data_IF_869385923372
#
_entry.id   IF_869385923372
#
_cell.length_a   1.000
_cell.length_b   1.000
_cell.length_c   1.000
_cell.angle_alpha   90.00
_cell.angle_beta   90.00
_cell.angle_gamma   90.00
#
_symmetry.space_group_name_H-M   'P 1'
#
loop_
_entity.id
_entity.type
_entity.pdbx_description
1 polymer ?
#
# COMPACT_ATOMS: atom_id res chain seq x y z
N UNK A 1 18.13 -41.45 -2.79
CA UNK A 1 18.15 -39.78 -1.93
C UNK A 1 16.80 -39.42 -1.20
N UNK A 2 16.56 -39.08 -0.35
CA UNK A 2 15.18 -38.62 0.45
C UNK A 2 15.71 -37.05 0.09
N UNK A 3 14.27 -36.45 -0.81
CA UNK A 3 13.88 -35.06 -0.65
C UNK A 3 13.29 -34.31 0.33
N UNK A 4 13.71 -33.24 0.69
CA UNK A 4 13.34 -32.29 1.72
C UNK A 4 12.09 -31.88 2.13
N UNK A 5 11.02 -32.56 1.00
CA UNK A 5 9.34 -32.79 0.73
C UNK A 5 8.64 -33.51 0.38
N UNK A 6 9.92 -35.25 1.10
CA UNK A 6 9.07 -36.06 0.84
C UNK A 6 9.69 -36.99 2.16
N UNK A 7 8.09 -37.86 2.51
CA UNK A 7 8.58 -38.72 3.62
C UNK A 7 8.98 -40.21 3.11
N UNK A 8 9.11 -41.11 3.99
CA UNK A 8 9.74 -42.53 4.06
C UNK A 8 8.36 -43.16 3.98
N UNK A 9 7.90 -44.06 2.76
CA UNK A 9 7.10 -45.12 3.04
C UNK A 9 7.46 -46.41 3.52
N UNK A 10 8.72 -46.52 2.93
CA UNK A 10 9.44 -47.83 2.75
C UNK A 10 10.92 -47.94 3.10
N UNK A 11 11.12 -48.57 4.03
CA UNK A 11 12.74 -48.21 4.60
C UNK A 11 13.57 -49.14 3.04
N UNK A 12 14.34 -49.10 2.61
CA UNK A 12 16.07 -49.55 1.84
C UNK A 12 15.90 -50.88 2.43
N UNK A 13 16.39 -52.16 1.82
CA UNK A 13 17.27 -53.29 2.18
C UNK A 13 18.13 -53.18 1.05
N UNK A 14 19.50 -54.07 1.37
CA UNK A 14 20.36 -54.59 0.33
C UNK A 14 20.16 -54.89 -1.09
N UNK A 15 18.76 -55.16 -1.05
CA UNK A 15 18.09 -55.53 -2.25
C UNK A 15 17.13 -54.63 -2.53
N UNK A 16 16.38 -53.42 -2.07
CA UNK A 16 15.55 -52.59 -2.62
C UNK A 16 15.68 -51.28 -1.83
N UNK A 17 15.38 -50.22 -3.04
CA UNK A 17 15.85 -49.06 -2.75
C UNK A 17 14.88 -48.02 -1.42
N UNK A 18 14.93 -47.41 -0.97
CA UNK A 18 14.19 -46.61 -0.14
C UNK A 18 13.47 -45.88 -0.91
N UNK A 19 11.71 -46.28 -0.80
CA UNK A 19 10.57 -45.28 -1.49
C UNK A 19 10.44 -44.01 -0.70
N UNK A 20 9.90 -43.35 -0.85
CA UNK A 20 9.84 -41.70 -0.51
C UNK A 20 8.56 -40.94 -1.32
N UNK A 21 7.58 -40.88 -0.52
CA UNK A 21 6.65 -40.05 -1.33
C UNK A 21 6.16 -38.12 -0.86
N UNK A 22 5.94 -37.68 -1.43
CA UNK A 22 5.92 -36.20 -1.16
C UNK A 22 4.55 -36.19 -0.77
N UNK A 23 5.30 -34.96 0.30
CA UNK A 23 3.77 -34.95 1.39
C UNK A 23 2.62 -34.34 1.36
N UNK A 24 1.20 -34.71 1.26
CA UNK A 24 -0.61 -34.94 1.47
C UNK A 24 -0.46 -33.01 1.38
N UNK A 25 -1.00 -32.65 0.81
CA UNK A 25 -1.75 -31.32 0.78
C UNK A 25 -2.32 -31.15 2.37
N UNK A 26 -1.63 -30.17 3.18
CA UNK A 26 -2.18 -29.85 4.37
C UNK A 26 -0.90 -30.68 5.19
N UNK A 27 -0.08 -30.88 4.79
CA UNK A 27 1.11 -31.59 5.28
C UNK A 27 2.20 -31.27 5.21
N UNK A 28 3.65 -30.93 5.54
CA UNK A 28 5.11 -30.49 5.14
C UNK A 28 6.07 -31.17 5.79
N UNK A 29 7.50 -31.50 5.51
CA UNK A 29 8.81 -32.21 5.96
C UNK A 29 9.44 -30.64 6.21
N UNK A 30 10.18 -30.45 6.89
CA UNK A 30 11.31 -29.50 6.49
C UNK A 30 12.47 -30.18 6.71
N UNK A 31 12.83 -31.34 6.80
CA UNK A 31 14.61 -32.25 7.25
C UNK A 31 14.40 -33.28 6.06
N UNK A 32 15.11 -33.97 5.29
CA UNK A 32 15.21 -34.93 4.76
C UNK A 32 15.78 -36.05 5.39
N UNK A 33 14.55 -36.68 5.89
CA UNK A 33 14.43 -38.04 7.32
C UNK A 33 13.79 -39.03 6.69
N UNK A 34 14.79 -40.31 6.97
CA UNK A 34 14.02 -41.51 6.44
C UNK A 34 13.64 -42.20 8.08
N UNK A 35 13.13 -41.37 8.92
CA UNK A 35 12.10 -42.17 9.93
C UNK A 35 11.09 -40.81 10.35
N UNK A 36 11.65 -39.48 9.59
CA UNK A 36 10.50 -38.33 10.32
C UNK A 36 8.65 -38.56 9.09
N UNK A 37 7.52 -38.39 9.65
CA UNK A 37 6.54 -38.16 8.92
C UNK A 37 6.28 -36.66 8.57
N UNK A 38 5.06 -36.53 7.51
CA UNK A 38 5.18 -34.94 7.16
C UNK A 38 3.83 -35.11 8.55
N UNK A 39 4.73 -33.24 9.11
CA UNK A 39 4.05 -32.89 10.09
C UNK A 39 2.39 -31.81 9.30
N UNK A 40 1.54 -32.40 10.03
CA UNK A 40 0.33 -30.99 9.61
C UNK A 40 0.58 -29.71 9.73
N UNK A 41 0.15 -28.56 8.68
CA UNK A 41 0.14 -27.32 8.55
C UNK A 41 -0.87 -26.97 9.52
N UNK A 42 -0.26 -25.58 10.26
CA UNK A 42 -0.76 -24.98 11.30
C UNK A 42 -2.26 -24.76 11.08
N UNK A 43 -3.19 -24.64 12.15
CA UNK A 43 -4.67 -24.29 11.47
C UNK A 43 -4.49 -22.88 12.14
N UNK A 44 -4.06 -21.54 11.66
CA UNK A 44 -4.29 -20.57 11.78
C UNK A 44 -5.49 -19.92 12.48
N UNK A 45 -6.53 -19.96 12.06
CA UNK A 45 -8.47 -19.66 13.02
C UNK A 45 -8.21 -20.36 13.76
N UNK A 46 -7.75 -21.70 13.55
CA UNK A 46 -7.92 -22.10 15.07
C UNK A 46 -6.92 -21.58 16.30
N UNK A 47 -6.40 -20.72 15.76
CA UNK A 47 -5.08 -20.07 17.06
C UNK A 47 -5.75 -18.52 17.36
N UNK A 48 -6.75 -18.19 16.28
CA UNK A 48 -7.33 -16.74 16.58
C UNK A 48 -6.26 -16.07 15.44
N UNK A 49 -5.33 -16.83 15.05
CA UNK A 49 -4.85 -15.91 14.02
C UNK A 49 -5.09 -16.14 12.56
N UNK A 50 -4.16 -14.63 11.63
CA UNK A 50 -4.68 -14.90 10.55
C UNK A 50 -3.39 -16.10 9.62
N UNK A 51 -3.66 -16.62 8.74
CA UNK A 51 -2.90 -17.39 7.84
C UNK A 51 -1.91 -16.24 6.66
N UNK A 52 -0.61 -15.88 7.21
CA UNK A 52 -0.29 -15.15 6.88
C UNK A 52 0.65 -15.93 5.35
N UNK A 53 0.72 -17.44 5.16
CA UNK A 53 1.74 -18.27 4.50
C UNK A 53 0.80 -18.98 4.59
N UNK A 54 -0.02 -19.62 3.37
CA UNK A 54 -0.04 -21.23 3.69
C UNK A 54 1.15 -22.35 3.33
N UNK A 55 0.83 -23.22 4.29
CA UNK A 55 2.27 -24.11 4.09
C UNK A 55 2.18 -24.88 2.83
N UNK A 56 3.30 -25.21 2.25
CA UNK A 56 3.77 -25.81 1.46
C UNK A 56 4.30 -27.25 1.83
N UNK A 57 4.76 -28.15 0.90
CA UNK A 57 5.51 -29.41 1.29
C UNK A 57 6.15 -29.50 1.85
N UNK A 58 7.37 -28.74 1.82
CA UNK A 58 8.94 -27.86 2.26
C UNK A 58 8.76 -27.39 3.43
N UNK A 59 7.52 -26.39 4.00
CA UNK A 59 7.21 -25.53 4.76
C UNK A 59 6.09 -25.46 5.54
N UNK A 60 5.77 -25.29 6.75
CA UNK A 60 4.39 -25.11 7.83
C UNK A 60 3.65 -23.88 7.25
N UNK A 61 2.62 -23.17 7.55
CA UNK A 61 1.59 -22.64 7.82
C UNK A 61 2.23 -21.35 8.46
N UNK A 62 2.49 -20.11 8.35
CA UNK A 62 2.93 -19.04 8.78
C UNK A 62 1.47 -18.40 9.58
N UNK A 63 1.21 -18.30 10.74
CA UNK A 63 0.73 -17.68 11.60
C UNK A 63 0.85 -15.61 11.67
N UNK A 64 -0.20 -15.06 11.48
CA UNK A 64 -0.43 -13.82 12.12
C UNK A 64 -0.83 -13.05 13.57
N UNK A 65 -0.77 -12.37 14.23
CA UNK A 65 -1.17 -11.73 15.37
C UNK A 65 -2.33 -10.78 14.77
N UNK A 66 -3.55 -10.39 15.03
CA UNK A 66 -4.93 -9.91 14.24
C UNK A 66 -4.60 -8.55 14.43
N UNK A 67 -4.02 -8.64 15.92
CA UNK A 67 -4.21 -7.28 16.63
C UNK A 67 -2.55 -6.54 16.11
N UNK A 68 -1.96 -6.87 15.09
CA UNK A 68 -0.93 -6.21 14.76
C UNK A 68 -1.30 -5.73 13.42
N UNK A 69 -2.39 -6.13 12.80
CA UNK A 69 -3.27 -5.59 11.43
C UNK A 69 -4.17 -5.01 11.69
N UNK A 70 -4.96 -4.59 13.14
CA UNK A 70 -5.93 -4.08 13.67
C UNK A 70 -5.52 -2.75 14.05
N UNK A 71 -4.07 -1.92 14.45
CA UNK A 71 -4.04 -0.94 15.18
C UNK A 71 -4.25 0.29 14.62
N UNK A 72 -5.67 1.03 15.13
CA UNK A 72 -6.19 1.86 15.09
C UNK A 72 -4.86 3.23 15.23
N UNK A 73 -3.97 3.70 14.33
CA UNK A 73 -3.38 4.35 14.19
C UNK A 73 -3.17 5.44 13.10
N UNK A 74 -3.84 6.79 13.63
CA UNK A 74 -4.23 7.82 12.34
C UNK A 74 -3.67 9.01 12.26
N UNK A 75 -2.58 9.24 13.03
CA UNK A 75 -1.51 10.27 13.31
C UNK A 75 -0.73 10.36 12.34
N UNK A 76 -0.49 9.59 11.53
CA UNK A 76 0.86 9.80 10.10
C UNK A 76 0.28 10.50 9.03
N UNK A 77 -0.78 10.70 8.28
CA UNK A 77 -1.28 11.67 7.46
C UNK A 77 -2.16 12.47 7.93
N UNK A 78 -2.50 12.43 9.08
CA UNK A 78 -3.18 13.50 9.97
C UNK A 78 -2.55 14.94 10.08
N UNK A 79 -1.26 15.05 9.64
CA UNK A 79 -0.55 15.83 10.00
C UNK A 79 -0.29 17.11 8.40
N UNK A 80 -1.14 18.14 8.28
CA UNK A 80 -1.38 18.63 7.11
C UNK A 80 0.02 19.30 6.86
N UNK A 81 1.44 19.64 8.09
CA UNK A 81 2.58 19.66 8.02
C UNK A 81 4.14 18.82 7.92
N UNK A 82 3.51 18.02 7.35
CA UNK A 82 4.49 17.11 7.55
C UNK A 82 5.72 17.25 6.00
N UNK A 83 6.70 17.38 6.19
CA UNK A 83 7.61 17.57 5.36
C UNK A 83 7.43 16.65 3.91
N UNK A 84 7.46 15.51 4.48
CA UNK A 84 7.21 13.92 3.34
C UNK A 84 5.69 13.74 3.09
N UNK A 85 4.76 14.68 3.34
CA UNK A 85 3.03 13.74 2.64
C UNK A 85 3.14 13.49 1.53
N UNK A 86 2.12 12.36 1.69
CA UNK A 86 2.07 11.51 0.53
C UNK A 86 1.19 12.50 -0.62
N UNK A 87 1.61 12.68 -1.68
CA UNK A 87 0.90 13.28 -2.36
C UNK A 87 -0.45 12.46 -3.12
N UNK A 88 -1.19 13.29 -3.79
CA UNK A 88 -2.39 12.69 -4.69
C UNK A 88 -1.86 11.87 -5.64
N UNK A 89 -1.09 12.23 -6.22
CA UNK A 89 -0.54 10.90 -7.50
C UNK A 89 0.01 10.05 -6.78
N UNK A 90 0.63 10.25 -5.39
CA UNK A 90 0.93 8.78 -5.21
C UNK A 90 -0.08 8.17 -4.68
N UNK A 91 -1.05 8.48 -3.81
CA UNK A 91 -2.18 7.60 -3.77
C UNK A 91 -3.03 6.91 -4.90
N UNK A 92 -2.80 8.16 -5.81
CA UNK A 92 -3.56 7.43 -6.72
C UNK A 92 -2.85 6.32 -7.06
N UNK A 93 -1.62 6.19 -7.14
CA UNK A 93 -0.61 5.21 -8.18
C UNK A 93 -0.66 4.15 -7.12
N UNK A 94 -0.50 4.37 -5.97
CA UNK A 94 -0.95 3.19 -5.46
C UNK A 94 -2.20 2.65 -4.17
N UNK A 95 -3.02 3.29 -5.22
CA UNK A 95 -4.25 3.05 -4.70
C UNK A 95 -4.81 1.59 -4.33
N UNK A 96 -4.22 0.52 -5.25
CA UNK A 96 -4.51 -0.81 -5.08
C UNK A 96 -4.48 -1.26 -3.95
N UNK A 97 -2.99 -0.33 -2.65
CA UNK A 97 -3.11 -0.96 -1.59
C UNK A 97 -4.08 -1.05 -0.49
N UNK A 98 -4.98 -0.35 -0.97
CA UNK A 98 -6.61 -0.23 -0.27
C UNK A 98 -6.79 -1.34 0.24
N UNK A 99 -6.73 -2.29 -1.57
CA UNK A 99 -7.54 -3.52 -1.37
C UNK A 99 -6.76 -4.78 -0.66
N UNK A 100 -5.43 -4.82 -0.95
CA UNK A 100 -4.62 -5.44 -0.18
C UNK A 100 -4.89 -6.39 1.12
N UNK A 101 -6.10 -5.44 1.95
CA UNK A 101 -5.57 -5.93 3.59
C UNK A 101 -4.46 -5.69 4.37
N UNK A 102 -3.70 -4.98 3.99
CA UNK A 102 -2.35 -4.85 4.58
C UNK A 102 -2.07 -4.47 6.20
N UNK A 103 -1.10 -5.58 6.46
CA UNK A 103 -0.49 -6.00 7.93
C UNK A 103 0.63 -5.45 8.06
N UNK A 104 1.69 -4.96 9.30
CA UNK A 104 2.93 -4.30 9.23
C UNK A 104 4.15 -5.60 9.03
N UNK A 105 3.65 -6.67 8.69
CA UNK A 105 4.79 -7.76 8.44
C UNK A 105 5.29 -7.62 6.89
N UNK A 106 3.68 -7.38 5.85
CA UNK A 106 3.56 -6.90 4.33
C UNK A 106 4.50 -5.85 4.80
N UNK A 107 3.95 -4.49 5.40
CA UNK A 107 4.74 -3.07 5.13
C UNK A 107 6.35 -3.32 5.73
N UNK A 108 6.56 -4.08 6.55
CA UNK A 108 8.23 -4.40 6.48
C UNK A 108 8.77 -5.51 5.35
N UNK A 109 8.32 -6.06 4.82
CA UNK A 109 8.26 -6.52 3.29
C UNK A 109 8.43 -5.96 2.48
N UNK A 110 7.83 -4.80 2.35
CA UNK A 110 8.07 -3.57 1.10
C UNK A 110 9.39 -3.28 1.65
N UNK A 111 9.51 -2.21 3.07
CA UNK A 111 10.59 -1.82 3.06
C UNK A 111 12.21 -2.92 2.98
N UNK A 112 11.79 -3.94 3.24
CA UNK A 112 13.11 -4.54 2.91
C UNK A 112 13.82 -4.91 1.59
N UNK A 113 12.51 -4.85 0.99
CA UNK A 113 12.82 -5.11 -0.56
C UNK A 113 12.57 -4.20 -1.74
N UNK A 114 12.60 -2.79 -1.53
CA UNK A 114 12.38 -2.05 -1.92
C UNK A 114 13.72 -1.74 -2.64
N UNK A 115 13.98 -1.28 -4.36
CA UNK A 115 15.08 -1.14 -4.61
C UNK A 115 15.68 0.14 -4.40
N UNK A 116 17.14 0.57 -4.99
CA UNK A 116 17.72 1.66 -4.48
C UNK A 116 18.15 1.82 -2.63
N UNK A 117 18.18 3.40 -2.69
CA UNK A 117 18.43 4.14 -1.35
C UNK A 117 17.44 3.26 -0.31
N UNK A 118 17.61 2.40 0.28
CA UNK A 118 16.81 1.92 1.61
C UNK A 118 16.29 3.25 2.30
N UNK A 119 15.21 3.49 2.72
CA UNK A 119 13.95 4.47 4.03
C UNK A 119 14.95 4.09 4.89
N UNK A 120 15.57 5.02 5.82
CA UNK A 120 16.34 5.65 7.10
C UNK A 120 15.29 4.41 7.60
N UNK A 121 16.31 3.89 9.03
CA UNK A 121 15.19 3.02 9.80
C UNK A 121 14.79 3.49 10.86
N UNK A 122 15.05 5.05 11.48
CA UNK A 122 14.24 6.15 12.27
C UNK A 122 12.68 6.32 11.80
N UNK A 123 13.03 6.52 10.37
CA UNK A 123 11.83 6.84 9.79
C UNK A 123 11.04 5.95 9.39
N UNK A 124 11.29 5.02 9.44
CA UNK A 124 10.62 3.59 9.34
C UNK A 124 9.75 3.12 10.62
N UNK A 125 10.89 3.02 11.63
CA UNK A 125 10.21 3.00 13.16
C UNK A 125 9.11 3.84 13.39
N UNK A 126 9.28 5.36 13.36
CA UNK A 126 8.39 6.30 13.45
C UNK A 126 6.98 5.58 12.91
N UNK A 127 7.04 5.35 11.77
CA UNK A 127 5.79 4.87 10.47
C UNK A 127 5.10 3.98 11.42
N UNK A 128 5.62 3.18 12.00
CA UNK A 128 5.42 1.95 12.78
C UNK A 128 4.54 2.47 13.85
N UNK A 129 4.88 3.80 14.77
CA UNK A 129 4.78 4.56 15.59
C UNK A 129 3.66 5.23 15.55
N UNK A 130 3.65 5.69 14.18
CA UNK A 130 2.44 6.73 14.24
C UNK A 130 0.82 6.31 13.20
N UNK A 131 1.44 5.37 12.25
CA UNK A 131 0.15 4.93 10.96
C UNK A 131 -0.60 4.05 11.00
N UNK A 132 -1.42 3.50 10.32
CA UNK A 132 -1.93 2.01 10.47
C UNK A 132 -1.13 1.45 9.07
N UNK A 133 -1.61 -0.12 9.04
CA UNK A 133 -0.66 -0.33 7.43
C UNK A 133 -0.55 0.19 6.41
N UNK A 134 -1.53 0.97 6.13
CA UNK A 134 -2.14 1.22 4.76
C UNK A 134 -1.14 2.85 4.70
N UNK A 135 -1.36 2.88 5.62
CA UNK A 135 -0.83 4.71 5.98
C UNK A 135 0.53 4.23 6.16
N UNK A 136 0.90 3.46 6.65
CA UNK A 136 2.71 2.80 7.14
C UNK A 136 3.13 3.06 5.34
N UNK A 137 2.36 2.16 4.58
CA UNK A 137 3.04 1.56 3.27
C UNK A 137 3.36 2.42 2.02
N UNK A 138 2.12 3.47 2.58
CA UNK A 138 1.99 5.16 1.77
C UNK A 138 3.13 5.80 2.13
N UNK A 139 3.17 6.03 3.33
CA UNK A 139 4.29 6.70 3.65
C UNK A 139 5.92 5.94 3.44
N UNK A 140 5.68 4.94 3.52
CA UNK A 140 7.33 4.35 2.76
C UNK A 140 7.81 4.28 1.67
N UNK A 141 6.74 4.47 0.98
CA UNK A 141 6.62 4.64 -0.75
C UNK A 141 7.35 5.92 -0.76
N UNK A 142 6.68 6.96 0.04
CA UNK A 142 6.96 8.35 -0.26
C UNK A 142 7.95 8.75 0.16
N UNK A 143 8.92 7.95 1.03
CA UNK A 143 10.32 8.54 1.58
C UNK A 143 11.24 7.87 1.06
N UNK A 144 10.84 6.57 -0.04
CA UNK A 144 11.67 5.98 -0.78
C UNK A 144 11.30 6.87 -2.12
N UNK A 145 10.36 7.15 -2.30
CA UNK A 145 10.80 8.38 -3.61
C UNK A 145 11.44 9.15 -3.59
N UNK A 146 11.59 9.65 -2.34
CA UNK A 146 12.18 10.84 -1.87
C UNK A 146 13.38 10.96 -1.73
N UNK A 147 14.26 9.61 -1.16
CA UNK A 147 15.19 9.37 -1.42
C UNK A 147 16.43 8.68 -2.12
N UNK A 148 15.36 8.11 -3.26
CA UNK A 148 15.51 7.95 -4.53
C UNK A 148 15.64 9.52 -5.59
N UNK A 149 15.77 10.28 -5.08
CA UNK A 149 15.39 11.79 -6.02
C UNK A 149 16.60 11.93 -6.82
N UNK A 150 16.34 12.01 -8.40
CA UNK A 150 17.68 11.80 -8.95
C UNK A 150 17.67 10.71 -9.53
N UNK A 151 17.01 9.60 -9.20
CA UNK A 151 17.33 8.04 -9.62
C UNK A 151 15.79 7.92 -10.84
N UNK A 152 15.64 8.87 -11.64
CA UNK A 152 14.73 8.75 -12.39
C UNK A 152 14.82 7.81 -13.48
N UNK A 153 15.88 7.68 -14.10
CA UNK A 153 16.20 6.85 -15.36
C UNK A 153 16.10 5.48 -14.91
N UNK A 154 16.49 4.98 -13.76
CA UNK A 154 16.26 4.17 -13.29
C UNK A 154 14.80 3.16 -12.46
N UNK A 155 14.02 4.47 -12.04
CA UNK A 155 12.79 3.95 -11.32
C UNK A 155 11.96 4.97 -12.35
N UNK A 156 11.14 3.99 -13.52
CA UNK A 156 9.82 4.56 -13.88
C UNK A 156 8.61 5.27 -13.33
N UNK A 157 8.80 4.55 -11.84
CA UNK A 157 7.44 4.94 -10.94
C UNK A 157 7.89 6.48 -10.25
N UNK A 158 9.41 6.57 -10.41
CA UNK A 158 9.25 8.08 -9.62
C UNK A 158 9.66 8.81 -10.58
N UNK A 159 9.92 8.53 -11.95
CA UNK A 159 9.45 9.29 -12.87
C UNK A 159 8.01 9.57 -13.42
N UNK A 160 7.18 9.04 -13.40
CA UNK A 160 6.02 8.56 -13.12
C UNK A 160 5.08 9.52 -12.47
N UNK A 161 5.54 9.29 -10.85
CA UNK A 161 5.09 10.62 -10.07
C UNK A 161 5.66 11.80 -9.83
N UNK A 162 6.83 12.23 -10.52
CA UNK A 162 6.91 13.22 -11.25
C UNK A 162 6.42 13.82 -12.15
N UNK A 163 6.12 13.49 -13.00
CA UNK A 163 5.86 13.59 -14.32
C UNK A 163 4.09 13.90 -13.55
N UNK A 164 3.14 13.29 -13.22
CA UNK A 164 1.58 13.30 -12.31
C UNK A 164 1.89 14.98 -11.60
N UNK A 165 3.32 15.02 -10.70
CA UNK A 165 2.92 15.85 -9.72
C UNK A 165 3.08 17.58 -10.80
N UNK A 166 4.02 17.62 -12.12
CA UNK A 166 3.97 18.51 -12.51
C UNK A 166 2.90 18.93 -13.50
N UNK A 167 1.95 18.02 -13.57
CA UNK A 167 0.78 18.14 -14.83
C UNK A 167 -0.33 18.64 -13.47
N UNK A 168 -0.37 18.29 -12.26
CA UNK A 168 -1.33 18.85 -11.05
C UNK A 168 -0.98 20.08 -10.88
N UNK A 169 0.45 20.32 -10.59
CA UNK A 169 1.06 21.83 -10.00
C UNK A 169 0.68 22.79 -11.16
N UNK A 170 -0.04 22.56 -12.81
CA UNK A 170 0.08 23.69 -13.59
C UNK A 170 -1.34 23.46 -14.12
N UNK A 171 -2.35 22.85 -13.25
CA UNK A 171 -3.87 22.62 -13.60
C UNK A 171 -4.90 22.61 -12.44
N UNK A 172 -4.07 22.43 -11.07
CA UNK A 172 -4.78 23.23 -9.76
C UNK A 172 -4.83 24.25 -9.22
N UNK A 173 -4.88 25.38 -10.15
CA UNK A 173 -4.95 27.09 -10.03
C UNK A 173 -6.01 27.63 -9.77
N UNK A 174 -6.93 27.25 -9.41
CA UNK A 174 -7.98 28.24 -9.04
C UNK A 174 -7.57 29.56 -8.00
N UNK A 175 -7.37 30.66 -8.36
CA UNK A 175 -6.74 31.66 -7.33
C UNK A 175 -8.27 32.13 -6.39
N UNK A 176 -7.85 32.42 -5.07
CA UNK A 176 -8.79 32.91 -4.02
C UNK A 176 -10.04 32.49 -3.40
N UNK A 177 -9.88 30.70 -3.80
CA UNK A 177 -11.03 30.12 -3.04
C UNK A 177 -11.26 30.66 -1.92
N UNK A 178 -12.48 30.32 -1.76
CA UNK A 178 -12.92 30.62 -0.58
C UNK A 178 -13.62 29.33 0.31
N UNK A 179 -14.13 29.38 1.62
CA UNK A 179 -14.51 28.24 2.36
C UNK A 179 -16.04 27.90 1.81
N UNK A 180 -16.79 28.28 1.00
CA UNK A 180 -17.71 27.97 0.16
C UNK A 180 -17.33 27.43 -0.85
N UNK A 181 -16.68 27.41 -1.48
CA UNK A 181 -15.90 27.19 -2.79
C UNK A 181 -15.23 25.39 -2.70
N UNK A 182 -14.70 25.73 -1.45
CA UNK A 182 -13.84 24.39 -0.99
C UNK A 182 -15.03 23.47 -0.85
N UNK A 183 -15.81 23.44 0.64
CA UNK A 183 -17.13 22.83 0.53
C UNK A 183 -17.99 22.43 -0.08
N UNK A 184 -18.17 23.34 -1.04
CA UNK A 184 -18.97 23.05 -2.53
C UNK A 184 -18.18 21.84 -2.49
N UNK A 185 -17.02 21.55 -3.43
CA UNK A 185 -16.34 20.17 -3.92
C UNK A 185 -16.86 19.27 -2.91
N UNK A 186 -16.06 19.67 -1.60
CA UNK A 186 -16.00 17.89 -0.76
C UNK A 186 -17.42 17.67 -0.48
N UNK A 187 -18.12 18.48 -0.65
CA UNK A 187 -19.99 17.94 -0.43
C UNK A 187 -20.25 17.10 -1.60
N UNK A 188 -19.67 17.64 -3.24
CA UNK A 188 -19.63 17.15 -4.19
C UNK A 188 -19.06 16.02 -4.32
N UNK A 189 -18.47 15.12 -3.53
CA UNK A 189 -17.96 13.80 -3.80
C UNK A 189 -18.36 12.84 -3.10
N UNK A 190 -18.24 11.51 -3.78
CA UNK A 190 -18.93 10.31 -2.73
C UNK A 190 -17.95 9.86 -1.42
N UNK A 191 -19.06 9.35 -0.30
CA UNK A 191 -18.03 9.19 1.16
C UNK A 191 -18.52 10.47 2.07
N UNK A 192 -17.64 10.60 3.06
CA UNK A 192 -17.46 11.22 3.80
C UNK A 192 -17.43 12.70 3.70
N UNK A 193 -17.50 13.59 4.07
CA UNK A 193 -17.28 14.65 3.55
C UNK A 193 -16.17 15.42 4.52
N UNK A 194 -15.13 16.13 3.99
CA UNK A 194 -14.24 16.88 4.45
C UNK A 194 -14.49 17.73 5.79
N UNK A 195 -14.60 18.01 7.19
CA UNK A 195 -15.24 18.45 8.61
C UNK A 195 -14.92 19.87 7.91
N UNK A 196 -15.98 20.77 8.62
CA UNK A 196 -15.44 22.15 8.82
C UNK A 196 -13.91 22.95 9.02
N UNK A 197 -13.66 22.16 10.41
CA UNK A 197 -12.44 22.37 10.55
C UNK A 197 -11.47 22.44 9.70
N UNK A 198 -11.22 21.27 9.25
CA UNK A 198 -10.12 20.68 7.71
C UNK A 198 -10.37 21.77 6.96
N UNK A 199 -11.67 22.01 6.39
CA UNK A 199 -11.48 22.93 5.41
C UNK A 199 -10.45 24.54 5.56
N UNK A 200 -11.06 24.96 6.99
CA UNK A 200 -11.01 26.54 7.60
C UNK A 200 -9.13 25.76 7.74
N UNK A 201 -8.78 24.91 8.32
CA UNK A 201 -7.05 24.47 8.62
C UNK A 201 -6.57 24.61 7.20
N UNK A 202 -6.97 24.13 6.28
CA UNK A 202 -6.71 23.97 4.67
C UNK A 202 -6.30 25.37 4.21
N UNK A 203 -7.05 26.40 4.55
CA UNK A 203 -7.36 27.52 4.17
C UNK A 203 -6.21 28.79 4.85
N UNK A 204 -6.08 28.34 5.79
CA UNK A 204 -5.16 29.19 7.19
C UNK A 204 -3.47 28.73 6.89
N UNK A 205 -3.51 27.13 6.70
CA UNK A 205 -2.51 26.70 6.73
C UNK A 205 -1.46 26.81 5.61
N UNK A 206 -2.24 26.45 4.27
CA UNK A 206 -1.85 26.02 2.69
C UNK A 206 -2.06 27.47 2.38
N UNK A 207 -1.02 27.30 1.35
CA UNK A 207 -0.66 28.53 -0.07
C UNK A 207 -2.09 28.35 -0.60
N UNK A 208 -2.53 29.46 -1.01
CA UNK A 208 -3.96 29.72 -2.29
C UNK A 208 -3.43 28.56 -3.36
N UNK A 209 -2.71 28.22 -3.72
CA UNK A 209 -2.23 27.70 -4.93
C UNK A 209 -2.16 26.14 -4.50
N UNK A 210 -2.38 25.85 -3.13
CA UNK A 210 -2.01 24.30 -2.86
C UNK A 210 -3.99 23.49 -2.70
N UNK A 211 -4.26 24.63 -1.98
CA UNK A 211 -6.17 24.43 -1.32
C UNK A 211 -6.50 23.61 -1.80
N UNK A 212 -7.14 23.42 -2.99
CA UNK A 212 -7.81 22.58 -3.62
C UNK A 212 -7.09 21.28 -3.79
N UNK A 213 -5.50 21.19 -3.87
CA UNK A 213 -5.31 19.86 -4.08
C UNK A 213 -5.04 19.47 -2.69
N UNK A 214 -5.17 19.65 -1.46
CA UNK A 214 -4.81 19.66 -0.43
C UNK A 214 -6.36 19.50 0.23
N UNK A 215 -7.31 20.01 -0.04
CA UNK A 215 -8.51 19.53 0.58
C UNK A 215 -8.87 18.14 0.06
N UNK A 216 -8.63 18.12 -1.71
CA UNK A 216 -8.71 16.79 -2.14
C UNK A 216 -8.77 15.44 -1.16
N UNK A 217 -7.02 15.87 -0.85
CA UNK A 217 -5.75 15.07 0.13
C UNK A 217 -6.82 14.79 1.22
N UNK A 218 -7.28 15.69 2.00
CA UNK A 218 -7.82 15.38 3.26
C UNK A 218 -8.94 14.64 3.09
N UNK A 219 -9.85 14.89 2.04
CA UNK A 219 -10.92 13.93 1.41
C UNK A 219 -10.57 12.76 1.12
N UNK A 220 -9.80 11.94 0.26
CA UNK A 220 -9.11 11.10 0.31
C UNK A 220 -8.52 9.68 1.16
N UNK A 221 -7.74 10.50 2.14
CA UNK A 221 -7.80 9.78 3.94
C UNK A 221 -8.66 9.80 4.51
N UNK A 222 -9.81 10.14 5.07
CA UNK A 222 -11.36 9.81 5.21
C UNK A 222 -11.66 9.00 4.74
N UNK A 223 -11.78 9.12 3.08
CA UNK A 223 -12.43 7.64 2.46
C UNK A 223 -11.09 6.61 1.34
N UNK A 224 -10.53 5.85 2.21
CA UNK A 224 -9.18 5.30 2.09
C UNK A 224 -9.99 4.21 0.85
N UNK A 225 -11.22 3.46 0.55
CA UNK A 225 -11.66 2.78 -0.42
C UNK A 225 -12.10 3.46 -1.83
N UNK A 226 -12.09 5.16 -1.74
CA UNK A 226 -12.38 5.58 -3.22
C UNK A 226 -10.98 6.15 -3.83
N UNK A 227 -11.65 5.87 -5.02
CA UNK A 227 -10.93 6.38 -6.55
C UNK A 227 -11.16 7.83 -6.54
N UNK A 228 -10.13 8.37 -6.64
CA UNK A 228 -10.13 10.01 -6.61
C UNK A 228 -10.34 10.78 -7.95
N UNK A 229 -9.94 9.78 -8.86
CA UNK A 229 -10.58 9.93 -10.30
C UNK A 229 -12.09 10.03 -10.80
N UNK A 230 -12.29 8.64 -10.10
CA UNK A 230 -14.21 8.78 -10.25
C UNK A 230 -14.78 9.40 -9.14
N UNK A 231 -14.23 9.82 -8.16
CA UNK A 231 -14.76 10.76 -7.22
C UNK A 231 -15.26 11.84 -7.52
N UNK A 232 -13.87 12.46 -8.78
CA UNK A 232 -13.98 13.88 -9.04
C UNK A 232 -14.94 13.88 -10.33
N UNK A 233 -14.88 12.26 -10.83
CA UNK A 233 -15.80 12.67 -12.25
C UNK A 233 -17.41 12.58 -11.75
N UNK A 234 -17.66 11.84 -10.78
CA UNK A 234 -19.09 12.07 -10.06
C UNK A 234 -19.94 13.25 -9.58
N UNK A 235 -18.10 13.92 -8.89
CA UNK A 235 -18.60 15.24 -8.22
C UNK A 235 -18.44 16.73 -9.05
N UNK A 236 -17.95 16.42 -10.42
CA UNK A 236 -18.61 17.09 -11.26
C UNK A 236 -19.84 17.58 -11.90
N UNK A 237 -20.11 16.02 -11.66
CA UNK A 237 -22.07 16.04 -12.26
C UNK A 237 -22.38 16.61 -11.56
N UNK A 238 -22.49 16.74 -10.02
CA UNK A 238 -23.47 17.39 -8.76
C UNK A 238 -22.83 18.92 -9.04
N UNK A 239 -21.55 19.71 -8.78
CA UNK A 239 -21.32 20.70 -9.29
C UNK A 239 -22.10 21.49 -10.50
N UNK A 240 -22.23 20.95 -11.49
CA UNK A 240 -22.20 21.47 -12.77
C UNK A 240 -23.87 22.64 -12.19
N UNK A 241 -24.91 22.11 -11.23
CA UNK A 241 -25.48 22.75 -10.98
C UNK A 241 -25.72 23.80 -9.95
N UNK A 242 -24.17 23.86 -8.85
CA UNK A 242 -23.90 24.53 -8.23
C UNK A 242 -23.14 25.93 -8.33
N UNK A 243 -23.38 27.15 -7.54
CA UNK A 243 -22.76 28.32 -7.98
C UNK A 243 -21.31 28.62 -7.87
N UNK A 244 -20.74 27.34 -8.61
CA UNK A 244 -19.40 27.56 -8.26
C UNK A 244 -18.20 28.38 -9.28
N UNK A 245 -17.67 28.72 -9.19
CA UNK A 245 -15.98 29.30 -9.77
C UNK A 245 -16.05 28.08 -11.39
N UNK A 246 -15.82 29.42 -12.48
CA UNK A 246 -15.71 28.47 -13.73
C UNK A 246 -14.38 27.61 -13.81
N UNK A 247 -13.76 28.70 -13.04
CA UNK A 247 -12.15 28.27 -13.10
C UNK A 247 -11.73 26.95 -11.92
N UNK A 248 -12.26 27.05 -10.66
CA UNK A 248 -12.57 25.86 -10.20
C UNK A 248 -13.09 24.57 -11.01
N UNK A 249 -14.47 24.92 -11.68
CA UNK A 249 -14.46 23.24 -12.15
C UNK A 249 -14.21 22.79 -13.07
N UNK A 250 -13.20 23.92 -14.52
CA UNK A 250 -12.42 23.38 -14.76
C UNK A 250 -10.88 22.56 -14.32
N UNK A 251 -10.75 23.36 -13.59
CA UNK A 251 -9.00 22.52 -12.84
C UNK A 251 -9.62 21.26 -12.22
N UNK A 252 -10.69 20.92 -11.58
CA UNK A 252 -11.52 19.62 -10.69
C UNK A 252 -11.48 18.86 -12.22
N UNK A 253 -11.84 19.22 -13.42
CA UNK A 253 -11.91 18.68 -14.49
C UNK A 253 -10.30 17.89 -15.03
N UNK A 254 -9.73 18.90 -14.91
CA UNK A 254 -8.53 18.66 -15.60
C UNK A 254 -7.44 17.72 -14.28
N UNK A 255 -7.80 17.96 -13.63
CA UNK A 255 -7.26 17.51 -12.23
C UNK A 255 -7.76 15.63 -12.58
N UNK A 256 -8.69 15.37 -12.34
CA UNK A 256 -9.65 14.06 -12.44
C UNK A 256 -8.88 13.87 -13.96
N UNK A 257 -8.92 14.28 -14.95
CA UNK A 257 -8.32 13.70 -16.16
C UNK A 257 -6.55 13.25 -15.84
N UNK A 258 -5.88 13.85 -15.62
CA UNK A 258 -4.98 13.55 -15.22
C UNK A 258 -4.48 12.28 -14.39
N UNK A 259 -5.33 12.81 -12.88
CA UNK A 259 -4.89 11.00 -12.29
C UNK A 259 -6.20 9.84 -12.73
N UNK A 260 -6.70 9.64 -13.51
CA UNK A 260 -7.26 9.21 -14.08
C UNK A 260 -6.08 8.30 -15.42
N UNK A 261 -5.77 8.60 -15.65
CA UNK A 261 -4.72 8.11 -17.02
C UNK A 261 -3.06 7.62 -15.87
N UNK A 262 -3.01 7.99 -14.76
CA UNK A 262 -2.16 7.60 -13.84
C UNK A 262 -2.71 5.95 -13.07
N UNK A 263 -3.70 5.92 -12.80
CA UNK A 263 -4.59 5.10 -12.40
C UNK A 263 -4.78 3.47 -13.05
N UNK A 264 -4.58 3.92 -14.50
CA UNK A 264 -4.13 2.69 -15.13
C UNK A 264 -3.10 2.24 -15.56
N UNK A 265 -1.86 2.58 -14.34
CA UNK A 265 -0.78 2.36 -14.98
C UNK A 265 -0.28 0.41 -14.14
N UNK A 266 -0.84 -0.62 -14.40
CA UNK A 266 -1.09 -1.64 -14.11
C UNK A 266 0.42 -2.23 -13.87
N UNK A 267 1.50 -2.00 -14.47
CA UNK A 267 2.83 -2.93 -14.53
C UNK A 267 3.57 -2.22 -13.42
N UNK A 268 3.24 -1.45 -12.59
CA UNK A 268 3.86 -0.79 -11.55
C UNK A 268 3.06 -2.14 -9.86
N UNK A 269 1.61 -2.21 -10.16
CA UNK A 269 1.17 -2.81 -9.45
C UNK A 269 1.09 -3.95 -9.27
N UNK A 270 1.90 -5.24 -10.16
CA UNK A 270 2.11 -6.11 -10.24
C UNK A 270 3.25 -6.30 -9.23
N UNK A 271 4.30 -5.50 -9.39
CA UNK A 271 5.57 -5.74 -8.74
C UNK A 271 5.61 -5.72 -7.32
N UNK A 272 4.81 -4.40 -7.30
CA UNK A 272 4.74 -4.07 -5.49
C UNK A 272 3.60 -5.26 -4.92
N UNK A 273 2.46 -5.48 -5.15
CA UNK A 273 1.67 -6.51 -4.75
C UNK A 273 2.41 -8.12 -4.98
N UNK A 274 3.49 -8.01 -5.55
CA UNK A 274 4.47 -9.19 -5.46
C UNK A 274 5.58 -9.34 -4.47
N UNK A 275 6.08 -8.02 -4.18
CA UNK A 275 6.85 -7.81 -2.75
C UNK A 275 5.67 -7.95 -1.56
N UNK A 276 4.34 -7.61 -1.94
CA UNK A 276 3.91 -7.47 -0.52
C UNK A 276 3.23 -8.76 -0.01
N UNK A 277 3.03 -9.24 -1.25
CA UNK A 277 2.53 -11.30 -1.13
C UNK A 277 3.72 -12.08 -0.83
N UNK A 278 5.09 -11.20 -1.02
CA UNK A 278 6.11 -12.27 0.14
C UNK A 278 6.77 -13.48 -0.79
N UNK A 279 6.81 -13.42 -1.75
CA UNK A 279 7.12 -14.41 -3.05
C UNK A 279 9.00 -13.46 -2.75
N UNK A 280 9.58 -12.99 -2.19
CA UNK A 280 11.04 -12.34 -1.80
C UNK A 280 11.07 -12.75 -0.28
N UNK A 281 10.13 -12.14 0.61
CA UNK A 281 9.99 -12.10 2.15
C UNK A 281 10.52 -13.10 2.83
N UNK A 282 9.45 -14.43 2.07
CA UNK A 282 9.31 -15.61 2.60
C UNK A 282 10.77 -16.16 2.20
N UNK A 283 11.58 -15.96 1.31
CA UNK A 283 13.21 -16.79 1.09
C UNK A 283 13.67 -16.15 2.02
N UNK A 284 14.12 -15.53 2.96
CA UNK A 284 15.37 -14.48 3.59
C UNK A 284 15.18 -14.74 5.56
N UNK A 285 15.15 -15.89 6.03
CA UNK A 285 15.38 -16.11 6.81
C UNK A 285 16.00 -18.14 7.02
N UNK A 286 17.72 -17.71 6.43
CA UNK A 286 18.09 -18.81 6.63
C UNK A 286 19.82 -18.19 6.84
N UNK A 287 19.54 -17.55 8.49
CA UNK A 287 21.03 -17.28 8.92
C UNK A 287 21.34 -18.73 8.59
N UNK A 288 22.50 -18.32 8.06
CA UNK A 288 23.52 -19.65 8.45
C UNK A 288 23.88 -19.47 9.81
N UNK A 289 24.37 -20.20 10.81
CA UNK A 289 25.22 -20.11 11.84
C UNK A 289 26.66 -20.17 11.26
#
# INVERSE_FOLDING_TARGET
FIDKTDFLLTAGSPERNTVCERCPRGHFSSVASATEHCAPHKNCSALGRRTLRAGTPAHDTVCEDEAQCSQLRDRCLSGMYHPHHVTLCEDTMFQFLASQQLCWHQVDCLWDWLPGRKVDRRSAEWTKEACSPLQGALRLLSLWRDQNRGQEKLFGIIRGLNHCEKLLSRCARPDNLTLDDLRAVVDSLPGDPVGDKDIRLVLRSCRPREHLLRILRAWRVQNPEQDVAKGLALGLSKLRHRSVPRQLYRSIRKIGKVLGTFSAQKANEKTFSDLIRGATCLTSKSYNN
#
